data_IF_444685716325
#
_entry.id   IF_444685716325
#
_cell.length_a   1.000
_cell.length_b   1.000
_cell.length_c   1.000
_cell.angle_alpha   90.00
_cell.angle_beta   90.00
_cell.angle_gamma   90.00
#
_symmetry.space_group_name_H-M   'P 1'
#
loop_
_entity.id
_entity.type
_entity.pdbx_description
1 polymer ?
#
# COMPACT_ATOMS: atom_id res chain seq x y z
N UNK A 1 -18.84 3.78 15.58
CA UNK A 1 -17.92 4.68 14.93
C UNK A 1 -17.91 4.28 13.04
N UNK A 2 -18.30 4.85 12.33
CA UNK A 2 -18.32 4.81 11.23
C UNK A 2 -17.08 5.04 10.48
N UNK A 3 -16.51 3.94 9.84
CA UNK A 3 -15.53 3.92 9.58
C UNK A 3 -15.05 4.86 7.95
N UNK A 4 -14.30 5.72 8.59
CA UNK A 4 -13.95 7.20 7.26
C UNK A 4 -13.01 6.28 6.39
N UNK A 5 -13.84 6.71 5.40
CA UNK A 5 -13.44 5.92 3.73
C UNK A 5 -12.45 7.16 3.02
N UNK A 6 -11.57 6.86 2.36
CA UNK A 6 -10.63 7.30 1.56
C UNK A 6 -10.48 7.13 0.48
N UNK A 7 -10.66 8.40 -0.86
CA UNK A 7 -10.75 8.51 -2.20
C UNK A 7 -9.16 9.06 -2.63
N UNK A 8 -8.72 8.04 -3.85
CA UNK A 8 -7.66 9.21 -4.31
C UNK A 8 -7.89 9.23 -5.65
N UNK A 9 -8.12 10.38 -6.43
CA UNK A 9 -8.38 10.78 -7.74
C UNK A 9 -7.24 11.45 -8.19
N UNK A 10 -6.48 11.24 -9.55
CA UNK A 10 -5.06 11.49 -9.64
C UNK A 10 -3.99 11.93 -8.81
N UNK A 11 -4.20 10.83 -7.90
CA UNK A 11 -2.95 10.57 -6.75
C UNK A 11 -3.04 11.71 -5.57
N UNK A 12 -3.62 12.49 -5.58
CA UNK A 12 -4.29 13.33 -4.43
C UNK A 12 -5.18 12.24 -3.42
N UNK A 13 -5.34 11.63 -2.22
CA UNK A 13 -6.05 10.95 -1.34
C UNK A 13 -6.84 12.04 -0.37
N UNK A 14 -8.09 12.11 -0.37
CA UNK A 14 -8.96 12.91 0.71
C UNK A 14 -9.72 11.68 0.76
N UNK A 15 -10.92 12.74 2.64
CA UNK A 15 -11.66 12.06 2.84
C UNK A 15 -12.94 12.30 1.67
N UNK A 16 -13.31 10.41 2.13
CA UNK A 16 -14.41 10.55 1.16
C UNK A 16 -15.80 11.25 1.95
N UNK A 17 -16.28 12.04 1.39
CA UNK A 17 -17.56 12.92 1.96
C UNK A 17 -17.91 13.48 0.96
N UNK A 18 -19.68 13.09 0.65
CA UNK A 18 -20.74 13.40 -0.53
C UNK A 18 -20.50 12.40 -1.61
N UNK A 19 -20.93 12.51 -2.43
CA UNK A 19 -20.78 11.88 -3.80
C UNK A 19 -19.59 11.31 -4.48
N UNK A 20 -19.39 10.25 -4.16
CA UNK A 20 -17.74 9.95 -4.87
C UNK A 20 -17.80 9.70 -6.65
N UNK A 21 -16.56 10.48 -6.90
CA UNK A 21 -16.01 10.17 -8.16
C UNK A 21 -16.05 8.46 -8.74
N UNK A 22 -16.61 8.19 -10.17
CA UNK A 22 -16.83 7.04 -10.54
C UNK A 22 -15.23 6.43 -10.26
N UNK A 23 -14.49 7.11 -11.09
CA UNK A 23 -12.92 6.60 -11.41
C UNK A 23 -12.22 6.99 -10.22
N UNK A 24 -12.59 7.11 -9.01
CA UNK A 24 -12.01 7.16 -7.93
C UNK A 24 -11.74 5.99 -6.93
N UNK A 25 -10.03 6.18 -6.83
CA UNK A 25 -9.60 4.57 -5.86
C UNK A 25 -10.22 4.58 -4.75
N UNK A 26 -11.25 3.88 -4.19
CA UNK A 26 -11.59 3.49 -2.48
C UNK A 26 -10.27 2.81 -1.85
N UNK A 27 -9.98 3.25 -0.69
CA UNK A 27 -8.95 2.85 0.74
C UNK A 27 -10.05 2.63 1.62
N UNK A 28 -10.21 1.56 1.97
CA UNK A 28 -10.17 1.35 3.16
C UNK A 28 -9.55 1.95 4.54
N UNK A 29 -9.90 2.50 5.70
CA UNK A 29 -9.28 2.91 6.37
C UNK A 29 -8.55 1.55 7.18
N UNK A 30 -7.15 1.91 7.37
CA UNK A 30 -6.04 0.93 8.02
C UNK A 30 -6.73 0.82 9.17
N UNK A 31 -6.85 -0.66 10.58
CA UNK A 31 -6.58 -0.32 11.75
C UNK A 31 -5.49 0.09 11.88
N UNK A 32 -4.54 -0.26 11.39
CA UNK A 32 -3.48 -0.35 12.00
C UNK A 32 -2.52 1.18 11.91
N UNK A 33 -1.96 1.37 12.89
CA UNK A 33 -1.07 2.73 13.15
C UNK A 33 0.07 3.15 12.73
N UNK A 34 0.06 4.08 11.85
CA UNK A 34 1.38 5.00 11.33
C UNK A 34 2.49 4.05 11.50
N UNK A 35 2.98 3.06 12.79
CA UNK A 35 4.02 2.98 12.96
C UNK A 35 3.86 1.41 12.90
N UNK A 36 2.50 1.21 12.94
CA UNK A 36 2.61 -0.73 12.17
C UNK A 36 2.75 -0.14 10.96
N UNK A 37 2.34 0.62 9.75
CA UNK A 37 2.01 0.24 8.53
C UNK A 37 3.88 0.63 7.97
N UNK A 38 4.32 1.62 8.67
CA UNK A 38 6.15 2.06 8.77
C UNK A 38 6.93 0.66 8.73
N UNK A 39 6.30 -0.18 9.94
CA UNK A 39 7.23 -1.45 10.10
C UNK A 39 7.02 -2.48 8.91
N UNK A 40 5.61 -2.77 8.97
CA UNK A 40 5.09 -3.80 7.58
C UNK A 40 5.77 -3.03 6.28
N UNK A 41 6.31 -2.01 5.98
CA UNK A 41 7.04 -1.61 5.09
C UNK A 41 8.23 -1.65 4.53
N UNK A 42 8.96 -2.09 5.73
CA UNK A 42 9.91 -2.34 5.98
C UNK A 42 10.59 -3.50 5.83
N UNK A 43 9.52 -4.45 6.52
CA UNK A 43 10.00 -5.95 6.91
C UNK A 43 8.80 -6.51 4.86
N UNK A 44 8.48 -5.79 4.75
CA UNK A 44 8.05 -6.19 2.94
C UNK A 44 9.18 -6.00 1.84
N UNK A 45 9.75 -4.65 2.30
CA UNK A 45 11.55 -4.26 1.20
C UNK A 45 12.40 -5.37 1.28
N UNK A 46 12.31 -5.61 2.95
CA UNK A 46 13.43 -6.71 3.13
C UNK A 46 13.50 -7.97 2.27
N UNK A 47 12.14 -8.49 2.53
CA UNK A 47 12.22 -9.71 2.05
C UNK A 47 11.78 -9.86 0.24
N UNK A 48 11.52 -8.39 -0.27
CA UNK A 48 11.16 -8.62 -1.28
C UNK A 48 12.84 -8.22 -1.73
N UNK A 49 13.73 -7.52 -1.31
CA UNK A 49 14.83 -7.40 -1.75
C UNK A 49 15.93 -8.77 -1.70
N UNK A 50 15.58 -9.62 -1.12
CA UNK A 50 16.21 -11.14 -0.53
C UNK A 50 15.67 -11.66 -1.93
N UNK A 51 14.05 -11.78 -1.95
CA UNK A 51 13.49 -12.70 -3.19
C UNK A 51 14.46 -12.49 -4.36
N UNK A 52 14.65 -10.77 -4.93
CA UNK A 52 14.77 -10.28 -5.97
C UNK A 52 16.39 -11.12 -6.04
N UNK A 53 17.09 -10.68 -5.19
CA UNK A 53 18.55 -11.17 -5.20
C UNK A 53 18.48 -12.63 -5.28
N UNK A 54 17.85 -13.52 -4.90
CA UNK A 54 17.66 -15.14 -4.78
C UNK A 54 17.94 -15.49 -6.19
N UNK A 55 16.48 -14.74 -7.06
CA UNK A 55 15.80 -14.84 -8.39
C UNK A 55 17.03 -14.49 -9.20
N UNK A 56 17.52 -13.27 -9.41
CA UNK A 56 19.40 -13.25 -9.72
C UNK A 56 20.26 -14.06 -9.84
N UNK A 57 20.46 -14.19 -8.43
CA UNK A 57 21.32 -15.29 -8.19
C UNK A 57 21.05 -16.92 -9.76
N UNK A 58 19.77 -17.26 -9.64
CA UNK A 58 19.31 -17.97 -9.88
C UNK A 58 19.18 -18.18 -11.18
N UNK A 59 18.68 -16.75 -12.06
CA UNK A 59 19.20 -16.37 -13.05
C UNK A 59 20.49 -16.36 -13.81
N UNK A 60 21.49 -15.89 -13.41
CA UNK A 60 23.03 -15.96 -13.32
C UNK A 60 23.97 -16.94 -12.93
N UNK A 61 23.17 -18.27 -12.74
CA UNK A 61 24.01 -19.33 -12.89
C UNK A 61 23.94 -20.24 -14.04
N UNK A 62 23.22 -20.15 -15.15
CA UNK A 62 23.09 -19.95 -16.47
C UNK A 62 24.65 -19.76 -16.89
#
# INVERSE_FOLDING_TARGET
MASKVYVSLNGVVSEAIGTQPKDALLFAPSKKSVSQVIHEQRANRRKNSQLIKERLDEAFKR
#
